data_IF_848208435461
#
_entry.id   IF_848208435461
#
_cell.length_a   1.000
_cell.length_b   1.000
_cell.length_c   1.000
_cell.angle_alpha   90.00
_cell.angle_beta   90.00
_cell.angle_gamma   90.00
#
_symmetry.space_group_name_H-M   'P 1'
#
loop_
_entity.id
_entity.type
_entity.pdbx_description
1 polymer ?
#
# COMPACT_ATOMS: atom_id res chain seq x y z
N UNK A 1 -8.63 2.14 27.75
CA UNK A 1 -8.17 2.94 28.47
C UNK A 1 -7.46 3.48 26.75
N UNK A 2 -7.68 4.73 26.83
CA UNK A 2 -6.99 5.28 25.41
C UNK A 2 -5.25 4.57 25.47
N UNK A 3 -4.63 4.21 24.11
CA UNK A 3 -3.48 3.90 24.41
C UNK A 3 -2.52 4.85 25.12
N UNK A 4 -1.36 5.30 26.03
CA UNK A 4 -1.01 6.33 26.48
C UNK A 4 0.09 6.99 24.70
N UNK A 5 0.09 7.68 24.68
CA UNK A 5 0.92 7.99 23.56
C UNK A 5 2.27 8.22 23.28
N UNK A 6 2.66 7.93 24.66
CA UNK A 6 3.81 8.09 25.04
C UNK A 6 4.78 6.39 25.06
N UNK A 7 4.21 5.34 25.19
CA UNK A 7 5.20 4.23 24.62
C UNK A 7 5.60 3.96 23.83
N UNK A 8 6.90 3.91 22.94
CA UNK A 8 7.21 3.31 21.92
C UNK A 8 7.38 1.93 21.92
N UNK A 9 6.84 1.07 20.78
CA UNK A 9 6.51 -0.32 20.98
C UNK A 9 7.85 -0.62 20.93
N UNK A 10 8.28 -2.06 21.58
CA UNK A 10 9.40 -3.07 22.05
C UNK A 10 9.96 -3.29 20.51
N UNK A 11 11.23 -3.31 19.87
CA UNK A 11 11.24 -3.91 18.69
C UNK A 11 10.79 -5.59 19.09
N UNK A 12 10.32 -5.92 17.95
CA UNK A 12 10.04 -7.40 17.68
C UNK A 12 11.31 -8.58 17.28
N UNK A 13 12.07 -7.72 16.53
CA UNK A 13 13.55 -7.80 15.87
C UNK A 13 14.78 -6.95 16.34
N UNK A 14 15.23 -6.74 17.35
CA UNK A 14 16.07 -5.97 17.89
C UNK A 14 17.29 -5.22 17.09
N UNK A 15 17.48 -6.77 16.76
CA UNK A 15 18.83 -6.59 15.33
C UNK A 15 18.89 -5.97 14.00
N UNK A 16 17.38 -6.23 13.59
CA UNK A 16 17.24 -5.92 12.05
C UNK A 16 16.57 -4.81 12.56
N UNK A 17 15.73 -4.28 13.21
CA UNK A 17 14.88 -2.94 13.53
C UNK A 17 16.09 -1.52 14.08
N UNK A 18 16.92 -2.35 14.71
CA UNK A 18 17.67 -1.24 15.50
C UNK A 18 19.58 -1.39 14.95
N UNK A 19 19.75 -1.81 13.55
CA UNK A 19 20.98 -1.89 13.33
C UNK A 19 21.29 -1.14 13.17
N UNK A 20 22.56 -0.52 13.15
CA UNK A 20 23.38 0.60 12.84
C UNK A 20 23.27 0.62 11.39
N UNK A 21 23.47 2.29 10.77
CA UNK A 21 23.23 2.41 9.36
C UNK A 21 24.11 1.72 8.68
N UNK A 22 25.90 1.88 8.84
CA UNK A 22 26.75 1.13 8.72
C UNK A 22 26.70 -0.65 8.51
N UNK A 23 26.72 -0.85 9.62
CA UNK A 23 25.86 -2.62 9.31
C UNK A 23 25.00 -2.89 8.65
N UNK A 24 24.20 -1.78 8.29
CA UNK A 24 22.87 -2.40 7.99
C UNK A 24 23.30 -2.20 6.55
N UNK A 25 24.08 -1.00 5.70
CA UNK A 25 24.69 -1.21 4.51
C UNK A 25 25.38 -2.10 3.86
N UNK A 26 26.57 -2.12 5.14
CA UNK A 26 27.46 -3.72 4.80
C UNK A 26 26.59 -5.17 4.75
N UNK A 27 25.59 -5.30 5.65
CA UNK A 27 24.78 -6.28 5.34
C UNK A 27 23.73 -6.17 3.85
N UNK A 28 23.15 -5.43 3.05
CA UNK A 28 22.83 -4.80 2.12
C UNK A 28 23.58 -5.07 0.98
N UNK A 29 25.00 -4.56 0.96
CA UNK A 29 25.85 -4.89 0.08
C UNK A 29 26.18 -6.54 -0.01
N UNK A 30 26.19 -6.83 1.11
CA UNK A 30 26.63 -8.99 1.39
C UNK A 30 25.70 -9.12 0.63
N UNK A 31 24.11 -8.53 0.85
CA UNK A 31 22.97 -9.62 0.37
C UNK A 31 22.62 -9.53 -0.97
N UNK A 32 23.30 -7.92 -1.89
CA UNK A 32 23.33 -7.27 -3.14
C UNK A 32 24.07 -9.01 -4.12
N UNK A 33 25.05 -8.62 -3.39
CA UNK A 33 26.32 -9.35 -4.30
C UNK A 33 25.37 -11.03 -4.07
N UNK A 34 25.11 -11.37 -3.04
CA UNK A 34 25.04 -12.94 -3.16
C UNK A 34 23.46 -12.73 -4.05
N UNK A 35 22.58 -11.81 -3.97
CA UNK A 35 21.27 -11.77 -5.16
C UNK A 35 21.73 -11.61 -6.70
N UNK A 36 22.89 -10.70 -6.77
CA UNK A 36 23.49 -10.56 -8.41
C UNK A 36 24.11 -12.39 -8.70
N UNK A 37 25.18 -12.91 -7.74
CA UNK A 37 25.90 -13.86 -8.07
C UNK A 37 24.29 -14.85 -8.28
N UNK A 38 23.72 -15.51 -8.03
CA UNK A 38 22.32 -16.29 -7.71
C UNK A 38 21.72 -16.01 -9.07
N UNK A 39 21.54 -14.55 -9.86
CA UNK A 39 20.55 -14.07 -11.05
C UNK A 39 21.38 -14.40 -12.22
N UNK A 40 22.90 -14.46 -11.95
CA UNK A 40 24.14 -14.77 -13.24
C UNK A 40 23.76 -16.43 -12.96
N UNK A 41 24.01 -17.28 -12.16
CA UNK A 41 23.40 -18.53 -12.35
C UNK A 41 22.38 -19.14 -13.11
N UNK A 42 21.78 -18.30 -13.85
CA UNK A 42 20.09 -18.48 -14.28
C UNK A 42 20.47 -17.90 -16.02
N UNK A 43 20.09 -18.62 -16.77
CA UNK A 43 19.29 -18.39 -18.16
C UNK A 43 18.29 -17.01 -17.78
N UNK A 44 18.06 -16.60 -17.20
CA UNK A 44 16.58 -15.64 -17.15
C UNK A 44 17.07 -14.24 -17.53
N UNK A 45 16.00 -13.65 -17.54
CA UNK A 45 15.94 -12.42 -17.96
C UNK A 45 17.17 -11.57 -17.44
N UNK A 46 16.86 -11.28 -16.27
CA UNK A 46 17.72 -10.67 -15.10
C UNK A 46 19.59 -11.07 -15.28
N UNK A 47 19.58 -12.03 -15.70
CA UNK A 47 20.59 -12.71 -15.51
C UNK A 47 21.38 -12.24 -17.24
N UNK A 48 20.68 -12.24 -17.96
CA UNK A 48 21.13 -12.22 -19.58
C UNK A 48 21.15 -10.71 -19.62
N UNK A 49 20.69 -9.56 -18.67
CA UNK A 49 20.35 -8.26 -18.84
C UNK A 49 21.80 -7.84 -17.81
N UNK A 50 22.38 -8.45 -16.40
CA UNK A 50 23.46 -8.06 -16.25
C UNK A 50 24.60 -8.70 -16.62
N UNK A 51 24.83 -10.03 -17.28
CA UNK A 51 25.74 -10.41 -18.59
C UNK A 51 25.74 -8.64 -19.87
N UNK A 52 25.08 -8.58 -20.07
CA UNK A 52 24.60 -7.10 -21.19
C UNK A 52 25.53 -6.10 -20.39
N UNK A 53 25.12 -5.62 -18.99
CA UNK A 53 25.68 -4.52 -18.64
C UNK A 53 27.25 -4.80 -18.19
N UNK A 54 27.84 -5.99 -18.51
CA UNK A 54 29.39 -6.32 -17.82
C UNK A 54 29.53 -6.58 -16.47
N UNK A 55 28.69 -7.15 -16.14
CA UNK A 55 28.46 -7.76 -14.77
C UNK A 55 28.67 -9.61 -14.98
N UNK A 56 29.97 -9.76 -13.98
CA UNK A 56 30.39 -11.16 -14.71
C UNK A 56 30.08 -11.77 -13.25
N UNK A 57 29.95 -11.22 -12.04
CA UNK A 57 29.91 -11.51 -10.40
C UNK A 57 29.44 -10.63 -9.60
N UNK A 58 28.67 -11.26 -8.49
CA UNK A 58 28.37 -10.03 -7.49
C UNK A 58 29.27 -8.87 -6.60
N UNK A 59 30.48 -9.33 -7.07
CA UNK A 59 31.26 -8.82 -6.15
C UNK A 59 31.67 -6.97 -7.30
N UNK A 60 31.45 -7.21 -8.32
CA UNK A 60 31.39 -6.60 -9.54
C UNK A 60 29.94 -4.98 -9.44
N UNK A 61 29.19 -5.22 -8.68
CA UNK A 61 27.49 -4.62 -7.94
C UNK A 61 27.63 -3.79 -6.98
N UNK A 62 27.88 -2.52 -6.47
CA UNK A 62 27.82 -1.82 -5.48
C UNK A 62 26.54 -1.39 -5.15
N UNK A 63 25.87 -0.80 -4.01
CA UNK A 63 24.70 0.05 -3.33
C UNK A 63 25.02 1.39 -4.63
N UNK A 64 25.82 1.94 -3.88
CA UNK A 64 26.45 3.19 -5.13
C UNK A 64 26.48 3.37 -6.66
N UNK A 65 26.12 2.10 -7.47
CA UNK A 65 26.07 1.97 -8.77
C UNK A 65 25.27 0.91 -8.54
N UNK A 66 24.46 0.58 -7.95
CA UNK A 66 23.48 -0.19 -8.13
C UNK A 66 22.09 0.72 -10.03
N UNK A 67 22.20 1.72 -8.90
CA UNK A 67 21.13 2.59 -10.13
C UNK A 67 21.55 2.60 -11.55
N UNK A 68 22.19 2.39 -11.92
CA UNK A 68 23.11 1.99 -13.20
C UNK A 68 22.73 0.77 -14.24
N UNK A 69 22.58 -0.32 -13.40
CA UNK A 69 21.67 -1.59 -14.09
C UNK A 69 20.39 -1.28 -14.59
N UNK A 70 20.12 -2.24 -15.46
CA UNK A 70 19.08 -2.26 -15.79
C UNK A 70 17.83 -2.64 -14.76
N UNK A 71 16.66 -2.33 -14.88
CA UNK A 71 15.45 -2.43 -14.10
C UNK A 71 14.65 -3.55 -14.36
N UNK A 72 14.13 -4.07 -13.47
CA UNK A 72 12.66 -4.75 -14.04
C UNK A 72 11.53 -4.28 -14.01
N UNK A 73 10.45 -4.52 -14.66
CA UNK A 73 9.30 -3.82 -15.19
C UNK A 73 7.92 -4.70 -14.95
N UNK A 74 7.01 -3.98 -14.52
CA UNK A 74 5.66 -5.06 -14.95
C UNK A 74 5.61 -5.40 -16.06
N UNK A 75 5.82 -5.03 -17.22
CA UNK A 75 5.80 -5.24 -18.31
C UNK A 75 6.72 -6.54 -18.14
N UNK A 76 7.97 -6.78 -18.09
CA UNK A 76 8.85 -7.76 -17.94
C UNK A 76 7.87 -9.05 -17.46
N UNK A 77 7.18 -8.88 -16.27
CA UNK A 77 6.54 -9.73 -15.44
C UNK A 77 5.62 -10.45 -16.28
N UNK A 78 4.79 -9.51 -17.19
CA UNK A 78 3.66 -10.10 -18.46
C UNK A 78 3.93 -10.63 -19.00
N UNK A 79 5.31 -9.90 -20.21
CA UNK A 79 6.33 -11.20 -21.35
C UNK A 79 6.13 -12.63 -20.66
N UNK A 80 6.72 -12.11 -19.52
CA UNK A 80 7.56 -13.77 -19.32
C UNK A 80 6.54 -14.82 -18.25
N UNK A 81 4.93 -14.27 -18.05
CA UNK A 81 4.20 -14.98 -17.11
C UNK A 81 4.07 -16.53 -18.09
N UNK A 82 3.55 -17.05 -17.06
CA UNK A 82 3.62 -17.30 -15.34
C UNK A 82 4.08 -16.81 -14.47
N UNK A 83 5.29 -17.57 -14.93
CA UNK A 83 6.76 -17.23 -13.93
C UNK A 83 7.98 -17.46 -14.68
N UNK A 84 7.87 -16.76 -15.54
CA UNK A 84 9.38 -16.62 -16.48
C UNK A 84 10.26 -15.86 -15.55
N UNK A 85 10.38 -15.52 -14.61
CA UNK A 85 11.11 -14.69 -13.47
C UNK A 85 11.53 -15.28 -12.25
N UNK A 86 10.87 -16.75 -12.40
CA UNK A 86 11.09 -17.52 -11.45
C UNK A 86 12.30 -18.32 -11.29
N UNK A 87 13.55 -18.69 -10.16
CA UNK A 87 14.36 -18.83 -10.06
C UNK A 87 14.92 -19.90 -8.74
N UNK A 88 13.86 -20.20 -8.20
CA UNK A 88 13.83 -21.09 -7.18
C UNK A 88 13.31 -22.51 -8.13
N UNK A 89 13.86 -23.48 -8.19
CA UNK A 89 12.94 -25.13 -8.81
C UNK A 89 11.01 -25.37 -8.53
N UNK A 90 10.59 -26.03 -9.38
CA UNK A 90 9.04 -25.68 -8.92
C UNK A 90 9.13 -26.82 -7.79
N UNK A 91 9.93 -27.67 -7.28
CA UNK A 91 9.84 -28.86 -6.28
C UNK A 91 9.89 -27.54 -4.73
N UNK A 92 10.60 -26.60 -4.89
CA UNK A 92 10.70 -25.25 -3.70
C UNK A 92 9.47 -24.45 -3.52
N UNK A 93 8.38 -24.48 -4.35
CA UNK A 93 7.56 -23.72 -4.50
C UNK A 93 6.45 -23.88 -3.69
N UNK A 94 6.16 -23.16 -2.50
CA UNK A 94 5.21 -23.88 -2.04
C UNK A 94 3.80 -23.34 -1.71
N UNK A 95 3.68 -21.54 -1.90
CA UNK A 95 2.96 -21.34 -2.53
C UNK A 95 2.72 -20.06 -3.67
N UNK A 96 1.92 -19.91 -4.64
CA UNK A 96 1.55 -18.81 -5.46
C UNK A 96 0.85 -17.64 -5.01
N UNK A 97 1.29 -16.15 -5.28
CA UNK A 97 -0.02 -15.49 -4.84
C UNK A 97 0.18 -14.77 -6.54
N UNK A 98 -0.78 -13.69 -6.44
CA UNK A 98 -0.90 -12.68 -7.64
C UNK A 98 -1.38 -11.16 -7.10
N UNK A 99 -0.81 -10.53 -8.04
CA UNK A 99 -1.90 -8.74 -8.26
C UNK A 99 -3.01 -8.92 -8.34
N UNK A 100 -3.77 -7.70 -8.34
CA UNK A 100 -5.27 -7.62 -9.02
C UNK A 100 -5.43 -7.09 -10.14
N UNK A 101 -3.95 -7.10 -11.17
CA UNK A 101 -3.46 -6.55 -12.22
C UNK A 101 -4.82 -5.95 -12.95
N UNK A 102 -4.63 -4.31 -13.23
CA UNK A 102 -5.27 -3.60 -13.59
C UNK A 102 -5.16 -3.94 -15.40
N UNK A 103 -4.91 -4.93 -15.65
CA UNK A 103 -4.52 -5.20 -17.10
C UNK A 103 -5.62 -6.65 -17.83
N UNK A 104 -6.32 -7.11 -16.40
CA UNK A 104 -6.72 -8.43 -17.10
C UNK A 104 -6.08 -9.38 -17.11
N UNK A 105 -5.07 -9.44 -16.50
CA UNK A 105 -4.28 -10.83 -16.06
C UNK A 105 -3.51 -9.90 -14.55
N UNK A 106 -3.84 -11.26 -13.22
CA UNK A 106 -2.80 -11.16 -12.55
C UNK A 106 -1.13 -11.26 -13.43
N UNK A 107 -0.38 -10.45 -12.04
CA UNK A 107 0.93 -10.87 -11.99
C UNK A 107 1.32 -11.98 -10.93
N UNK A 108 1.34 -13.14 -11.29
CA UNK A 108 1.58 -14.25 -10.44
C UNK A 108 3.15 -14.39 -10.13
N UNK A 109 3.24 -14.76 -8.85
CA UNK A 109 4.25 -14.35 -7.95
C UNK A 109 5.08 -15.97 -7.04
N UNK A 110 5.58 -16.77 -7.38
CA UNK A 110 6.20 -17.94 -6.79
C UNK A 110 6.95 -17.35 -5.21
N UNK A 111 6.46 -18.20 -4.20
CA UNK A 111 7.05 -18.18 -2.94
C UNK A 111 7.86 -19.79 -2.56
N UNK A 112 8.98 -19.63 -2.05
CA UNK A 112 10.03 -20.66 -1.81
C UNK A 112 8.73 -20.80 0.43
N UNK A 113 9.16 -21.76 0.86
CA UNK A 113 8.92 -21.73 2.41
C UNK A 113 10.21 -20.48 2.90
N UNK A 114 11.31 -20.25 2.54
CA UNK A 114 11.93 -19.02 2.99
C UNK A 114 11.51 -17.94 2.82
N UNK A 115 10.85 -17.71 1.33
CA UNK A 115 10.07 -16.31 1.20
C UNK A 115 9.14 -16.02 2.14
N UNK A 116 8.25 -17.11 2.39
CA UNK A 116 6.82 -17.09 3.61
C UNK A 116 7.37 -16.94 4.90
N UNK A 117 8.70 -16.96 5.29
CA UNK A 117 9.42 -16.89 6.50
C UNK A 117 10.14 -15.48 6.67
N UNK A 118 10.29 -15.29 5.64
CA UNK A 118 10.48 -14.09 5.36
C UNK A 118 9.82 -12.56 5.68
N UNK A 119 8.12 -12.71 5.17
CA UNK A 119 7.51 -12.18 4.91
C UNK A 119 6.65 -12.80 6.16
N UNK A 120 7.05 -13.60 7.03
CA UNK A 120 6.14 -13.70 8.29
C UNK A 120 6.94 -12.94 9.22
N UNK A 121 8.18 -12.29 9.13
CA UNK A 121 9.10 -11.92 10.00
C UNK A 121 8.96 -10.53 10.00
N UNK A 122 8.71 -9.88 8.66
CA UNK A 122 8.33 -8.15 8.25
C UNK A 122 7.66 -8.26 8.55
N UNK A 123 6.14 -8.90 8.70
CA UNK A 123 4.75 -8.62 8.73
C UNK A 123 4.78 -8.93 10.72
N UNK A 124 5.20 -9.30 11.35
CA UNK A 124 5.59 -9.97 12.94
C UNK A 124 5.94 -8.14 13.49
N UNK A 125 7.14 -7.47 12.63
CA UNK A 125 7.58 -6.73 12.85
C UNK A 125 6.23 -5.15 12.93
N UNK A 126 5.71 -5.37 11.80
CA UNK A 126 4.72 -4.35 11.50
C UNK A 126 3.69 -4.66 12.18
N UNK A 127 2.99 -5.38 12.58
CA UNK A 127 2.27 -5.27 13.91
C UNK A 127 2.90 -4.93 15.13
N UNK A 128 3.96 -5.76 15.59
CA UNK A 128 4.27 -4.98 16.39
C UNK A 128 5.07 -3.89 16.67
N UNK A 129 5.07 -3.12 15.94
CA UNK A 129 5.42 -1.82 15.44
C UNK A 129 4.15 -1.02 15.62
N UNK A 130 3.31 -1.56 15.42
CA UNK A 130 1.55 -1.36 15.96
C UNK A 130 1.24 -0.94 17.26
N UNK A 131 2.14 -1.65 18.13
CA UNK A 131 1.92 -1.99 19.36
C UNK A 131 1.05 -3.23 19.67
N UNK A 132 1.02 -4.21 18.88
CA UNK A 132 0.43 -5.78 18.52
C UNK A 132 1.87 -6.40 19.64
N UNK A 133 1.16 -7.50 20.29
CA UNK A 133 2.39 -8.18 20.98
C UNK A 133 1.39 -9.70 21.13
N UNK A 134 2.18 -10.77 22.06
CA UNK A 134 1.80 -11.98 22.10
C UNK A 134 0.27 -12.42 22.69
N UNK A 135 0.08 -11.44 23.55
CA UNK A 135 -1.68 -11.00 23.94
C UNK A 135 -2.69 -10.68 22.89
N UNK A 136 -2.05 -10.34 21.86
CA UNK A 136 -3.04 -9.33 20.95
C UNK A 136 -3.98 -10.34 20.20
N UNK A 137 -5.12 -10.30 19.74
CA UNK A 137 -5.66 -10.89 19.21
C UNK A 137 -6.49 -9.71 17.89
N UNK A 138 -5.64 -10.20 16.45
CA UNK A 138 -5.76 -9.26 14.81
C UNK A 138 -6.77 -9.65 14.03
N UNK A 139 -7.71 -8.98 14.07
CA UNK A 139 -9.29 -9.15 13.46
C UNK A 139 -8.25 -9.15 12.20
N UNK A 140 -8.38 -9.64 11.39
CA UNK A 140 -7.90 -10.00 9.93
C UNK A 140 -8.89 -9.88 8.80
N UNK A 141 -9.67 -8.61 8.01
CA UNK A 141 -10.15 -8.80 7.17
C UNK A 141 -10.51 -8.22 6.26
N UNK A 142 -9.08 -8.52 5.74
CA UNK A 142 -8.45 -8.83 4.73
C UNK A 142 -8.78 -9.90 3.83
N UNK A 143 -8.99 -10.12 2.42
CA UNK A 143 -9.20 -11.19 1.68
C UNK A 143 -8.18 -12.10 1.32
N UNK A 144 -8.55 -13.57 2.04
CA UNK A 144 -7.96 -14.61 1.96
C UNK A 144 -8.24 -15.30 0.33
N UNK A 145 -7.03 -15.56 -0.18
CA UNK A 145 -6.83 -16.31 -1.45
C UNK A 145 -5.63 -15.93 -2.27
N UNK A 146 -5.84 -15.56 -3.42
CA UNK A 146 -4.54 -15.15 -4.40
C UNK A 146 -4.09 -14.10 -4.24
N UNK A 147 -4.28 -13.38 -3.38
CA UNK A 147 -4.05 -11.99 -2.97
C UNK A 147 -3.39 -11.91 -1.33
N UNK A 148 -2.17 -10.74 -1.46
CA UNK A 148 -1.65 -11.25 -0.12
C UNK A 148 -1.91 -10.77 0.91
N UNK A 149 -2.80 -9.36 0.94
CA UNK A 149 -3.09 -9.25 2.29
C UNK A 149 -3.65 -9.80 3.41
N UNK A 150 -4.38 -10.96 2.95
CA UNK A 150 -4.69 -11.99 4.19
C UNK A 150 -3.94 -12.68 4.49
N UNK A 151 -3.05 -13.46 4.13
CA UNK A 151 -2.40 -14.62 4.51
C UNK A 151 -0.82 -13.53 4.92
N UNK A 152 -0.85 -12.36 4.55
CA UNK A 152 0.56 -11.74 5.15
C UNK A 152 0.71 -11.40 6.95
N UNK A 153 -0.86 -10.65 6.67
CA UNK A 153 -1.02 -10.38 8.08
C UNK A 153 -1.69 -11.85 8.98
N UNK A 154 -1.97 -12.99 8.69
CA UNK A 154 -2.16 -13.84 9.24
C UNK A 154 -0.77 -14.58 10.02
N UNK A 155 0.33 -14.76 8.82
CA UNK A 155 1.73 -15.12 9.21
C UNK A 155 2.65 -14.22 10.01
N UNK A 156 2.40 -13.13 9.76
CA UNK A 156 3.18 -12.41 11.00
C UNK A 156 2.19 -12.33 12.15
N UNK A 157 0.99 -12.35 11.99
CA UNK A 157 0.31 -12.32 13.80
C UNK A 157 0.70 -13.60 14.83
N UNK A 158 0.59 -15.10 13.50
CA UNK A 158 0.77 -16.26 14.16
C UNK A 158 2.55 -16.37 14.29
N UNK A 159 3.66 -15.56 13.86
CA UNK A 159 4.84 -15.30 14.27
C UNK A 159 4.90 -14.30 15.29
N UNK A 160 4.18 -13.38 15.52
CA UNK A 160 4.54 -12.56 16.83
C UNK A 160 4.23 -13.55 18.14
N UNK A 161 3.37 -14.42 17.38
CA UNK A 161 2.58 -15.43 18.59
C UNK A 161 1.28 -14.44 19.17
N UNK A 162 0.92 -13.52 18.22
CA UNK A 162 -0.40 -13.22 18.89
C UNK A 162 -1.75 -14.52 18.19
N UNK A 163 -2.97 -13.75 18.93
CA UNK A 163 -4.43 -14.68 17.85
C UNK A 163 -4.76 -14.19 16.70
N UNK A 164 -4.98 -14.69 16.07
CA UNK A 164 -5.40 -14.51 14.73
C UNK A 164 -6.79 -14.47 14.62
N UNK A 165 -7.93 -13.76 14.09
CA UNK A 165 -8.97 -13.92 13.54
C UNK A 165 -9.09 -13.74 11.94
N UNK A 166 -8.88 -15.00 11.08
CA UNK A 166 -9.21 -15.30 10.09
C UNK A 166 -10.40 -14.78 9.35
N UNK A 167 -10.88 -13.76 9.46
CA UNK A 167 -12.62 -13.43 9.01
C UNK A 167 -12.45 -13.24 7.49
N UNK A 168 -11.38 -12.91 6.55
CA UNK A 168 -11.70 -12.42 5.52
C UNK A 168 -12.22 -10.97 5.08
N UNK A 169 -12.49 -10.73 3.39
CA UNK A 169 -13.14 -9.43 3.74
C UNK A 169 -14.69 -9.86 3.24
N UNK A 170 -15.71 -9.04 3.70
CA UNK A 170 -17.17 -9.11 3.42
C UNK A 170 -17.57 -9.59 4.73
N UNK A 171 -19.00 -9.58 4.58
CA UNK A 171 -19.96 -10.03 5.61
C UNK A 171 -20.10 -9.55 6.40
N UNK A 172 -20.34 -7.95 6.86
CA UNK A 172 -19.93 -6.86 7.30
C UNK A 172 -20.19 -7.05 8.83
N UNK A 173 -22.17 -8.16 8.90
CA UNK A 173 -22.71 -8.21 9.98
C UNK A 173 -21.85 -9.22 10.68
N UNK A 174 -21.39 -10.17 10.09
CA UNK A 174 -20.28 -11.07 10.80
C UNK A 174 -18.92 -10.59 11.28
N UNK A 175 -18.66 -9.78 10.77
CA UNK A 175 -17.32 -8.97 11.61
C UNK A 175 -17.66 -8.45 12.28
N UNK A 176 -18.47 -7.49 12.92
CA UNK A 176 -19.28 -6.92 13.65
C UNK A 176 -20.02 -8.01 14.65
N UNK A 177 -20.40 -8.68 14.89
CA UNK A 177 -20.53 -9.55 15.82
C UNK A 177 -19.25 -10.66 16.20
N UNK A 178 -18.11 -10.54 15.39
CA UNK A 178 -16.98 -11.59 15.89
C UNK A 178 -16.13 -10.37 16.39
N UNK A 179 -15.90 -9.03 16.43
CA UNK A 179 -15.65 -8.20 17.19
C UNK A 179 -16.00 -7.74 18.62
N UNK A 180 -17.38 -7.70 18.67
CA UNK A 180 -18.15 -7.72 19.95
C UNK A 180 -17.59 -8.91 20.54
N UNK A 181 -18.19 -10.24 20.17
CA UNK A 181 -17.78 -11.39 21.13
C UNK A 181 -16.37 -11.90 21.34
N UNK A 182 -15.11 -11.35 20.29
CA UNK A 182 -14.08 -12.22 20.84
C UNK A 182 -13.67 -10.77 21.09
N UNK A 183 -13.24 -9.77 20.91
CA UNK A 183 -13.00 -8.73 21.35
C UNK A 183 -11.24 -8.62 21.59
N UNK A 184 -11.19 -8.16 19.59
CA UNK A 184 -9.88 -8.06 19.06
C UNK A 184 -9.30 -6.62 19.69
N UNK A 185 -7.85 -6.52 19.20
CA UNK A 185 -7.46 -5.71 19.83
C UNK A 185 -6.75 -4.59 18.85
N UNK A 186 -6.36 -5.31 17.50
CA UNK A 186 -5.91 -4.97 16.34
C UNK A 186 -7.23 -5.28 15.00
N UNK A 187 -7.84 -4.51 14.57
CA UNK A 187 -7.92 -4.57 12.99
C UNK A 187 -6.83 -4.13 11.85
N UNK A 188 -7.33 -4.96 10.98
CA UNK A 188 -6.70 -5.61 9.63
C UNK A 188 -7.53 -5.53 8.34
N UNK A 189 -7.75 -4.18 7.62
CA UNK A 189 -8.32 -4.13 6.45
C UNK A 189 -7.63 -2.83 5.77
N UNK A 190 -8.50 -2.80 4.53
CA UNK A 190 -8.33 -1.72 3.64
C UNK A 190 -9.35 -0.53 3.84
N UNK A 191 -8.24 0.50 4.18
CA UNK A 191 -9.00 1.86 4.67
C UNK A 191 -10.69 2.26 4.33
N UNK A 192 -10.82 1.81 2.84
CA UNK A 192 -12.62 1.83 2.85
C UNK A 192 -13.52 0.99 3.39
N UNK A 193 -12.55 -0.18 3.43
CA UNK A 193 -13.58 -1.56 4.24
C UNK A 193 -13.46 -1.10 6.07
N UNK A 194 -12.66 -0.50 6.66
CA UNK A 194 -12.42 0.24 7.62
C UNK A 194 -13.65 1.42 8.20
N UNK A 195 -13.54 2.02 7.30
CA UNK A 195 -15.03 3.53 7.13
C UNK A 195 -16.45 2.75 7.31
N UNK A 196 -16.58 1.93 6.65
CA UNK A 196 -17.58 0.74 5.73
C UNK A 196 -17.80 0.43 7.31
N UNK A 197 -16.98 -0.11 7.85
CA UNK A 197 -17.57 -1.27 9.03
C UNK A 197 -17.65 -0.04 10.44
N UNK A 198 -16.95 1.54 10.29
CA UNK A 198 -17.26 1.96 11.35
C UNK A 198 -18.72 2.61 11.06
N UNK A 199 -18.98 2.77 10.19
CA UNK A 199 -20.21 3.92 9.72
C UNK A 199 -21.49 2.94 10.49
N UNK A 200 -21.05 1.35 9.66
CA UNK A 200 -22.35 0.42 10.20
C UNK A 200 -22.28 0.17 12.20
N UNK A 201 -21.43 0.56 12.43
CA UNK A 201 -21.43 0.22 13.93
C UNK A 201 -22.06 1.53 14.42
N UNK A 202 -21.86 2.42 13.99
CA UNK A 202 -22.18 4.24 14.51
C UNK A 202 -23.93 3.59 14.06
N UNK A 203 -24.19 3.25 12.93
CA UNK A 203 -25.59 2.70 12.63
C UNK A 203 -26.45 1.42 13.81
N UNK A 204 -25.89 1.19 13.82
CA UNK A 204 -26.66 -0.27 14.91
C UNK A 204 -26.16 0.29 15.99
N UNK A 205 -26.25 1.62 16.64
CA UNK A 205 -25.75 2.32 17.71
C UNK A 205 -24.67 1.79 18.85
N UNK A 206 -23.89 1.21 18.46
CA UNK A 206 -22.48 0.85 18.85
C UNK A 206 -21.55 2.11 18.92
N UNK A 207 -21.58 2.09 20.41
CA UNK A 207 -20.52 2.98 20.30
C UNK A 207 -18.72 2.61 20.35
N UNK A 208 -17.67 3.73 19.79
CA UNK A 208 -16.45 2.59 19.75
C UNK A 208 -15.77 2.77 20.78
N UNK A 209 -16.63 3.28 22.03
CA UNK A 209 -16.16 3.25 23.36
C UNK A 209 -15.88 1.21 23.68
N UNK A 210 -17.05 1.37 23.61
CA UNK A 210 -17.87 -0.49 23.78
C UNK A 210 -16.74 -1.43 23.29
N UNK A 211 -15.63 -1.09 22.14
CA UNK A 211 -15.09 -1.62 21.57
C UNK A 211 -13.85 -1.95 21.80
N UNK A 212 -13.04 -3.15 21.71
CA UNK A 212 -11.84 -3.59 22.62
C UNK A 212 -10.75 -3.15 21.33
N UNK A 213 -10.97 -2.59 19.86
CA UNK A 213 -9.81 -2.17 19.52
C UNK A 213 -9.40 -1.50 19.48
N UNK A 214 -7.93 -1.04 19.88
CA UNK A 214 -7.05 -0.10 19.82
C UNK A 214 -6.18 0.82 18.94
N UNK A 215 -5.74 -0.20 17.57
CA UNK A 215 -4.77 0.34 16.62
C UNK A 215 -5.62 -0.56 15.44
N UNK A 216 -5.14 0.12 14.39
CA UNK A 216 -5.65 -0.75 12.95
C UNK A 216 -4.51 -0.62 11.76
N UNK A 217 -4.29 -1.17 11.28
CA UNK A 217 -3.18 -1.63 10.12
C UNK A 217 -4.06 -1.45 8.41
N UNK A 218 -3.76 -0.33 8.02
CA UNK A 218 -4.45 -0.27 6.95
C UNK A 218 -3.60 -0.34 5.66
N UNK A 219 -3.84 -0.36 4.47
CA UNK A 219 -3.45 -0.01 3.32
C UNK A 219 -3.98 -1.15 2.30
N UNK A 220 -3.17 -1.72 0.94
CA UNK A 220 -3.63 -2.16 -0.17
C UNK A 220 -4.03 -1.05 -1.16
N UNK A 221 -4.84 0.18 -0.57
CA UNK A 221 -5.32 0.95 -1.48
C UNK A 221 -4.59 2.30 -0.95
N UNK A 222 -4.66 3.37 -1.97
CA UNK A 222 -4.09 5.01 -1.69
C UNK A 222 -4.97 5.40 -0.57
N UNK A 223 -4.72 6.28 0.66
CA UNK A 223 -5.69 7.05 1.67
C UNK A 223 -5.16 8.39 2.14
N UNK A 224 -5.92 9.09 2.54
CA UNK A 224 -5.43 10.68 2.67
C UNK A 224 -5.40 10.35 4.37
N UNK A 225 -5.07 11.56 5.20
CA UNK A 225 -4.47 12.33 6.47
C UNK A 225 -6.65 12.37 6.75
N UNK A 226 -7.04 12.39 6.28
CA UNK A 226 -8.44 12.92 6.65
C UNK A 226 -9.57 12.00 6.73
N UNK A 227 -9.10 10.98 5.47
CA UNK A 227 -9.49 9.28 5.59
C UNK A 227 -8.84 8.82 7.05
N UNK A 228 -7.76 9.21 7.67
CA UNK A 228 -7.14 8.41 8.90
C UNK A 228 -8.05 9.01 9.81
N UNK A 229 -8.66 10.33 10.09
CA UNK A 229 -9.39 11.16 10.98
C UNK A 229 -10.62 10.14 11.35
N UNK A 230 -11.24 10.31 10.08
CA UNK A 230 -12.83 9.67 9.86
C UNK A 230 -12.75 8.23 10.63
N UNK A 231 -11.34 7.53 10.29
CA UNK A 231 -11.19 6.06 10.64
C UNK A 231 -10.91 5.46 11.93
N UNK A 232 -10.39 7.23 12.54
CA UNK A 232 -9.92 6.93 13.74
C UNK A 232 -11.20 7.33 14.95
N UNK A 233 -11.94 8.55 14.47
CA UNK A 233 -13.25 8.62 14.94
C UNK A 233 -14.20 7.79 15.17
N UNK A 234 -14.71 7.00 13.76
CA UNK A 234 -15.80 6.05 13.86
C UNK A 234 -15.23 4.90 14.44
N UNK A 235 -14.23 4.45 14.73
CA UNK A 235 -13.80 3.37 15.43
C UNK A 235 -12.70 3.22 16.80
N UNK A 236 -12.70 4.40 17.31
CA UNK A 236 -11.71 5.13 18.64
C UNK A 236 -10.65 4.11 18.67
N UNK A 237 -9.49 4.15 17.31
CA UNK A 237 -8.11 4.23 17.05
C UNK A 237 -7.31 4.50 16.81
N UNK A 238 -5.87 3.96 16.84
CA UNK A 238 -4.90 4.80 15.93
C UNK A 238 -5.22 3.83 14.94
N UNK A 239 -5.05 4.56 13.36
CA UNK A 239 -4.71 4.16 12.46
C UNK A 239 -3.70 4.62 11.56
N UNK A 240 -2.45 3.16 11.55
CA UNK A 240 -1.38 3.08 10.64
C UNK A 240 -1.44 2.83 9.32
N UNK A 241 -0.43 3.10 8.51
CA UNK A 241 -0.81 2.79 7.14
C UNK A 241 0.45 1.44 6.98
N UNK A 242 0.27 0.36 6.29
CA UNK A 242 1.44 -0.53 5.40
C UNK A 242 1.20 -0.22 3.91
N UNK A 243 2.80 -0.26 3.72
CA UNK A 243 3.04 -1.07 2.27
C UNK A 243 3.20 -2.06 2.04
N UNK A 244 3.38 -2.29 0.90
CA UNK A 244 3.44 -3.59 0.05
C UNK A 244 3.03 -4.03 -1.11
N UNK A 245 3.47 -5.17 -2.11
CA UNK A 245 3.10 -5.17 -2.99
C UNK A 245 3.27 -6.75 -3.40
N UNK A 246 2.85 -8.00 -4.04
CA UNK A 246 2.62 -9.15 -4.22
C UNK A 246 4.28 -9.29 -4.78
N UNK A 247 4.59 -8.83 -6.00
CA UNK A 247 5.77 -8.84 -6.56
C UNK A 247 6.92 -8.80 -6.00
N UNK A 248 7.11 -8.28 -4.73
CA UNK A 248 8.15 -7.99 -3.24
C UNK A 248 8.20 -9.16 -2.54
N UNK A 249 7.31 -9.05 -1.38
CA UNK A 249 6.58 -9.86 -0.49
C UNK A 249 5.21 -9.77 -0.32
N UNK A 250 3.96 -9.00 -0.01
CA UNK A 250 3.11 -8.48 -0.32
C UNK A 250 3.03 -7.49 0.80
N UNK A 251 2.43 -7.09 1.60
CA UNK A 251 2.46 -6.48 2.65
C UNK A 251 3.56 -6.29 3.49
N UNK A 252 3.97 -5.43 4.62
CA UNK A 252 5.04 -5.33 5.56
C UNK A 252 6.14 -5.33 4.48
N UNK A 253 6.41 -4.56 3.84
CA UNK A 253 7.40 -4.41 2.30
C UNK A 253 8.52 -2.65 3.69
N UNK A 254 6.81 -1.79 3.96
CA UNK A 254 7.16 -0.86 4.88
C UNK A 254 5.86 -0.38 5.70
N UNK A 255 5.88 0.12 6.54
CA UNK A 255 4.92 -0.07 7.59
C UNK A 255 4.81 1.36 8.84
N UNK A 256 3.94 2.10 8.63
CA UNK A 256 4.15 3.19 10.06
C UNK A 256 4.39 2.11 11.57
N UNK A 257 4.81 2.73 12.33
CA UNK A 257 4.96 2.19 13.71
C UNK A 257 4.35 3.43 15.03
N UNK A 258 4.00 3.68 16.36
CA UNK A 258 3.64 4.79 16.79
C UNK A 258 4.53 5.55 16.78
N UNK A 259 6.04 5.51 16.56
CA UNK A 259 6.73 6.00 16.80
C UNK A 259 7.96 6.59 15.40
N UNK A 260 7.08 5.99 14.35
CA UNK A 260 7.87 6.66 12.90
C UNK A 260 6.80 8.28 12.50
N UNK A 261 6.38 8.74 12.98
CA UNK A 261 5.74 10.32 12.65
C UNK A 261 5.15 10.31 11.56
N UNK A 262 4.27 9.49 11.50
CA UNK A 262 3.03 9.13 9.90
C UNK A 262 4.13 8.82 8.63
N UNK A 263 5.35 8.19 8.68
CA UNK A 263 6.00 7.66 7.45
C UNK A 263 6.44 6.11 7.91
N UNK A 264 6.33 5.52 6.71
CA UNK A 264 6.27 3.76 6.72
C UNK A 264 7.82 3.30 7.09
N UNK A 265 8.15 2.53 8.00
CA UNK A 265 9.81 2.34 8.33
C UNK A 265 10.18 0.81 7.23
N UNK A 266 10.75 1.22 6.34
CA UNK A 266 11.36 0.40 5.61
C UNK A 266 11.98 -1.25 5.81
N UNK A 267 11.37 -2.52 5.62
CA UNK A 267 12.09 -3.37 6.16
C UNK A 267 13.55 -3.77 5.71
N UNK A 268 14.67 -2.86 5.46
CA UNK A 268 15.75 -2.67 5.16
C UNK A 268 16.89 -3.41 4.87
N UNK A 269 16.62 -4.57 5.78
CA UNK A 269 17.33 -5.80 5.90
C UNK A 269 16.95 -6.97 4.98
N UNK A 270 15.70 -6.86 4.22
CA UNK A 270 15.08 -7.59 3.16
C UNK A 270 15.02 -6.93 2.14
N UNK A 271 14.54 -5.75 1.97
CA UNK A 271 14.55 -4.90 0.71
C UNK A 271 15.45 -3.81 0.39
N UNK A 272 16.27 -3.09 -0.35
CA UNK A 272 16.96 -2.15 -0.45
C UNK A 272 15.88 -1.10 -1.88
N UNK A 273 15.85 0.14 -0.84
CA UNK A 273 14.54 0.69 -1.84
C UNK A 273 15.40 2.31 -2.45
N UNK A 274 15.31 2.81 -3.35
CA UNK A 274 15.74 3.71 -4.35
C UNK A 274 14.31 4.28 -4.68
N UNK A 275 14.24 5.85 -4.48
CA UNK A 275 13.74 6.73 -5.07
C UNK A 275 14.09 7.52 -6.58
N UNK A 276 13.54 7.14 -7.58
CA UNK A 276 14.24 7.74 -8.85
C UNK A 276 13.17 8.45 -9.56
N UNK A 277 14.29 9.48 -10.31
CA UNK A 277 13.28 10.78 -11.25
C UNK A 277 13.03 9.42 -12.74
N UNK A 278 12.33 10.51 -13.63
CA UNK A 278 11.72 9.31 -14.53
C UNK A 278 12.88 8.64 -15.51
N UNK A 279 14.04 9.42 -15.44
CA UNK A 279 15.26 8.56 -16.20
C UNK A 279 15.89 7.64 -15.47
N UNK A 280 15.36 7.02 -14.20
CA UNK A 280 15.90 6.42 -13.43
C UNK A 280 17.28 6.93 -12.38
N UNK A 281 17.58 8.07 -12.67
CA UNK A 281 18.12 8.36 -11.42
C UNK A 281 18.37 8.66 -10.16
N UNK A 282 18.72 8.48 -9.31
CA UNK A 282 18.61 8.89 -7.82
C UNK A 282 18.11 10.25 -7.24
N UNK A 283 16.92 10.23 -6.47
CA UNK A 283 16.70 11.57 -6.37
C UNK A 283 17.04 12.00 -4.84
N UNK A 284 17.50 12.94 -3.82
CA UNK A 284 17.37 13.22 -2.69
C UNK A 284 16.71 12.82 -1.89
N UNK A 285 16.96 12.55 -0.68
CA UNK A 285 15.98 12.57 0.44
C UNK A 285 14.79 13.12 0.50
N UNK A 286 13.78 13.57 1.30
CA UNK A 286 12.38 14.44 0.96
C UNK A 286 12.49 14.57 -0.21
N UNK A 287 12.67 14.31 -1.68
CA UNK A 287 11.89 14.52 -2.68
C UNK A 287 11.14 13.86 -3.29
N UNK A 288 9.79 13.21 -4.02
CA UNK A 288 9.35 12.24 -4.44
C UNK A 288 9.96 11.73 -5.83
N UNK A 289 10.22 10.39 -5.47
CA UNK A 289 10.76 10.09 -7.07
C UNK A 289 9.76 8.20 -7.11
N UNK A 290 9.95 7.68 -7.99
CA UNK A 290 9.32 6.39 -8.26
C UNK A 290 10.33 5.59 -7.58
N UNK A 291 9.66 4.54 -6.35
CA UNK A 291 9.91 3.86 -5.91
C UNK A 291 10.42 2.61 -6.40
N UNK A 292 11.80 2.15 -6.30
CA UNK A 292 12.47 0.93 -6.98
C UNK A 292 12.73 -0.19 -6.00
N UNK A 293 12.47 -1.21 -6.31
CA UNK A 293 13.12 -2.21 -5.11
C UNK A 293 13.70 -3.58 -5.40
N UNK A 294 15.00 -3.52 -4.48
CA UNK A 294 15.72 -4.95 -4.76
C UNK A 294 15.44 -5.92 -3.37
N UNK A 295 14.62 -7.12 -4.02
CA UNK A 295 14.69 -7.62 -2.68
C UNK A 295 15.82 -8.84 -2.79
N UNK A 296 16.42 -8.52 -1.40
CA UNK A 296 18.27 -8.91 -0.63
C UNK A 296 17.87 -10.18 -0.43
N UNK A 297 16.76 -11.17 0.04
CA UNK A 297 16.92 -12.20 0.42
C UNK A 297 15.36 -12.99 -0.50
N UNK A 298 14.95 -12.43 -0.91
CA UNK A 298 13.61 -13.55 -1.56
C UNK A 298 14.43 -14.67 -2.78
N UNK A 299 13.68 -15.60 -2.77
CA UNK A 299 14.65 -16.59 -2.92
C UNK A 299 13.62 -17.61 -4.50
N UNK A 300 12.24 -17.65 -4.35
CA UNK A 300 11.22 -17.93 -5.56
C UNK A 300 11.63 -16.89 -6.48
N UNK A 301 11.34 -15.86 -6.57
CA UNK A 301 11.52 -14.83 -8.18
C UNK A 301 12.25 -13.51 -7.32
N UNK A 302 13.15 -13.74 -6.98
CA UNK A 302 14.67 -12.45 -6.52
C UNK A 302 14.23 -11.49 -7.37
N UNK A 303 13.91 -10.13 -7.34
CA UNK A 303 13.94 -8.86 -8.40
C UNK A 303 14.96 -7.87 -7.82
N UNK A 304 15.39 -7.23 -8.85
CA UNK A 304 16.52 -6.68 -8.92
C UNK A 304 16.09 -5.28 -9.10
N UNK A 305 16.12 -4.33 -8.84
CA UNK A 305 15.28 -2.75 -9.29
C UNK A 305 14.10 -2.76 -9.91
N UNK A 306 13.60 -3.94 -9.36
CA UNK A 306 11.76 -3.74 -9.48
C UNK A 306 11.07 -2.55 -9.39
N UNK A 307 10.58 -1.50 -10.42
CA UNK A 307 10.07 -0.34 -10.65
C UNK A 307 8.42 -0.40 -10.48
N UNK A 308 8.12 -0.18 -9.45
CA UNK A 308 6.66 -0.05 -8.59
C UNK A 308 5.97 0.63 -9.70
N UNK A 309 5.94 1.64 -10.26
CA UNK A 309 4.96 2.99 -10.49
C UNK A 309 4.62 3.70 -8.92
N UNK A 310 4.97 3.60 -7.90
CA UNK A 310 4.38 4.16 -6.70
C UNK A 310 5.36 5.32 -6.72
N UNK A 311 4.74 6.02 -6.21
CA UNK A 311 5.47 7.82 -6.39
C UNK A 311 5.54 7.78 -4.35
N UNK A 312 7.05 7.89 -3.93
CA UNK A 312 6.81 8.47 -2.75
C UNK A 312 8.11 9.24 -2.14
N UNK A 313 8.60 9.84 -1.22
CA UNK A 313 9.65 10.28 -0.79
C UNK A 313 10.52 9.14 0.55
N UNK A 314 11.88 9.32 0.61
CA UNK A 314 12.47 8.62 1.28
C UNK A 314 12.86 9.57 2.08
N UNK A 315 12.91 8.88 3.56
CA UNK A 315 13.90 10.03 4.60
C UNK A 315 14.57 9.07 6.04
N UNK A 316 15.56 9.81 6.24
CA UNK A 316 16.20 9.19 7.72
C UNK A 316 15.21 8.51 8.89
N UNK A 317 15.58 7.68 9.41
CA UNK A 317 14.89 7.39 10.67
C UNK A 317 14.80 8.68 11.72
N UNK A 318 13.79 8.16 12.25
CA UNK A 318 13.64 9.36 13.44
C UNK A 318 14.50 9.78 14.47
N UNK A 319 15.24 10.79 14.80
CA UNK A 319 16.12 10.75 15.49
C UNK A 319 15.75 10.67 17.22
N UNK A 320 16.75 9.23 17.86
CA UNK A 320 16.48 8.79 19.18
C UNK A 320 15.88 7.79 18.76
N UNK A 321 14.80 7.50 17.88
CA UNK A 321 14.05 6.22 18.15
C UNK A 321 15.03 5.01 18.47
N UNK A 322 15.04 3.78 18.60
CA UNK A 322 15.33 2.45 18.84
C UNK A 322 15.22 1.89 17.04
N UNK A 323 14.43 2.58 16.38
CA UNK A 323 14.10 1.73 15.25
C UNK A 323 15.22 2.58 14.30
N UNK A 324 16.25 2.15 13.82
CA UNK A 324 17.39 2.87 12.53
C UNK A 324 16.76 3.18 11.24
N UNK A 325 15.77 2.12 10.95
CA UNK A 325 15.54 1.90 9.39
C UNK A 325 15.08 3.43 8.79
N UNK A 326 15.45 3.28 7.50
CA UNK A 326 14.93 4.73 7.10
C UNK A 326 13.63 4.38 6.38
N UNK A 327 13.11 5.57 6.64
CA UNK A 327 11.13 6.03 6.02
C UNK A 327 11.04 6.11 4.52
N UNK A 328 9.68 5.72 4.59
CA UNK A 328 9.38 6.35 3.54
C UNK A 328 7.73 7.10 3.18
N UNK A 329 7.57 8.39 3.00
CA UNK A 329 6.46 9.14 2.75
C UNK A 329 5.27 8.15 2.69
N UNK A 330 3.92 8.53 2.78
CA UNK A 330 3.14 7.89 2.45
C UNK A 330 3.02 8.02 0.87
N UNK A 331 2.18 7.18 0.46
CA UNK A 331 2.55 7.05 -1.40
C UNK A 331 1.58 8.32 -2.54
N UNK A 332 2.58 8.88 -2.32
CA UNK A 332 1.32 10.55 -3.55
C UNK A 332 0.81 9.90 -4.54
N UNK A 333 0.83 8.94 -5.15
CA UNK A 333 0.48 8.33 -6.00
C UNK A 333 0.82 7.28 -6.93
N UNK A 334 0.01 6.81 -8.15
CA UNK A 334 1.02 5.70 -9.01
C UNK A 334 0.91 6.68 -10.06
N UNK A 335 2.19 6.20 -10.90
CA UNK A 335 2.51 6.96 -12.82
C UNK A 335 1.36 6.26 -13.63
N UNK A 336 0.77 4.94 -13.12
CA UNK A 336 0.18 4.50 -14.48
C UNK A 336 -1.54 4.46 -14.02
N UNK A 337 -1.41 5.35 -12.53
CA UNK A 337 -2.93 5.75 -12.19
C UNK A 337 -3.15 7.29 -12.12
N UNK A 338 -1.77 7.94 -13.05
CA UNK A 338 -1.93 9.41 -13.02
C UNK A 338 -2.57 9.94 -14.61
N UNK A 339 -3.31 11.16 -14.14
CA UNK A 339 -4.37 11.28 -15.43
C UNK A 339 -3.47 12.82 -16.05
N UNK A 340 -3.67 12.79 -17.70
CA UNK A 340 -3.44 13.69 -18.46
C UNK A 340 -4.36 14.34 -18.94
N UNK A 341 -5.04 15.44 -18.11
CA UNK A 341 -5.94 16.51 -18.18
C UNK A 341 -5.43 17.64 -19.16
N UNK A 342 -5.75 17.65 -20.34
CA UNK A 342 -5.30 19.12 -20.93
C UNK A 342 -3.76 19.39 -20.94
N UNK A 343 -3.24 18.39 -20.98
CA UNK A 343 -1.47 18.70 -20.44
C UNK A 343 -0.86 18.59 -19.57
N UNK A 344 -1.64 18.97 -18.23
CA UNK A 344 -1.47 18.65 -17.07
C UNK A 344 -1.84 17.42 -16.21
N UNK A 345 -0.67 16.75 -15.76
CA UNK A 345 -0.59 15.78 -14.75
C UNK A 345 -1.36 15.89 -13.56
N UNK A 346 -2.52 14.78 -13.50
CA UNK A 346 -3.33 14.95 -11.98
C UNK A 346 -3.42 13.66 -11.24
N UNK A 347 -2.60 13.56 -10.19
CA UNK A 347 -2.98 12.39 -9.43
C UNK A 347 -4.41 12.39 -8.64
N UNK A 348 -5.19 10.89 -8.55
CA UNK A 348 -6.31 10.43 -8.20
C UNK A 348 -6.48 11.40 -6.61
N UNK A 349 -5.03 10.76 -5.57
CA UNK A 349 -4.78 11.19 -4.06
C UNK A 349 -4.69 12.65 -4.22
N UNK A 350 -4.60 13.46 -5.15
CA UNK A 350 -4.67 15.12 -4.82
C UNK A 350 -6.07 15.89 -5.24
N UNK A 351 -6.84 15.26 -6.04
CA UNK A 351 -8.22 15.01 -5.80
C UNK A 351 -8.95 14.71 -4.71
N UNK A 352 -8.75 13.22 -4.68
CA UNK A 352 -8.90 13.07 -3.16
C UNK A 352 -8.53 14.36 -1.91
N UNK A 353 -7.47 13.76 -1.59
CA UNK A 353 -6.94 15.48 -0.57
C UNK A 353 -8.17 16.62 -0.55
N UNK A 354 -8.37 17.06 -1.80
CA UNK A 354 -9.24 18.54 -2.32
C UNK A 354 -10.37 17.84 -1.38
N UNK A 355 -11.41 16.66 -1.69
CA UNK A 355 -12.61 16.52 -1.72
C UNK A 355 -12.83 16.42 0.03
N UNK A 356 -11.94 15.74 0.33
CA UNK A 356 -12.02 15.60 1.73
C UNK A 356 -11.24 16.11 3.30
N UNK A 357 -10.81 17.44 2.21
CA UNK A 357 -10.86 18.84 3.05
C UNK A 357 -11.77 19.54 3.65
N UNK A 358 -12.92 19.40 2.67
CA UNK A 358 -14.32 20.00 3.11
C UNK A 358 -15.35 19.21 3.49
N UNK A 359 -15.63 19.72 4.93
CA UNK A 359 -15.93 18.74 5.76
C UNK A 359 -17.69 18.20 5.57
N UNK A 360 -18.26 19.03 4.65
CA UNK A 360 -19.27 18.73 3.89
C UNK A 360 -19.65 17.39 2.99
N UNK A 361 -18.10 17.15 2.58
CA UNK A 361 -18.61 15.71 1.83
C UNK A 361 -17.77 14.38 2.83
N UNK A 362 -19.21 13.05 2.57
CA UNK A 362 -18.28 12.21 2.50
C UNK A 362 -17.66 11.41 2.41
N UNK A 363 -16.55 10.68 2.62
CA UNK A 363 -15.42 9.78 2.38
C UNK A 363 -15.93 9.10 0.96
N UNK A 364 -16.56 8.78 0.62
CA UNK A 364 -17.34 8.58 -0.57
C UNK A 364 -17.53 8.89 -1.97
N UNK A 365 -16.85 8.94 -2.83
CA UNK A 365 -16.75 9.66 -4.17
C UNK A 365 -16.15 8.79 -5.08
N UNK A 366 -16.30 9.11 -6.43
CA UNK A 366 -15.79 8.50 -7.52
C UNK A 366 -15.02 9.69 -8.80
N UNK A 367 -14.02 9.20 -9.27
CA UNK A 367 -13.24 10.20 -10.33
C UNK A 367 -13.84 9.33 -11.24
N UNK A 368 -13.73 10.31 -12.47
CA UNK A 368 -14.22 9.45 -13.86
C UNK A 368 -13.44 10.60 -14.70
N UNK A 369 -12.67 9.83 -15.43
CA UNK A 369 -12.11 10.11 -16.81
C UNK A 369 -12.73 9.94 -17.52
N UNK A 370 -13.65 10.94 -18.17
CA UNK A 370 -14.61 10.51 -19.76
C UNK A 370 -13.62 10.99 -21.03
N UNK A 371 -13.48 9.76 -21.48
CA UNK A 371 -12.58 9.75 -22.52
C UNK A 371 -13.63 9.60 -23.86
N UNK A 372 -14.78 9.71 -24.23
CA UNK A 372 -15.33 9.13 -25.23
C UNK A 372 -15.31 10.45 -26.10
N UNK A 373 -14.75 11.66 -25.96
CA UNK A 373 -13.84 12.53 -26.60
C UNK A 373 -12.28 12.25 -26.76
N UNK A 374 -11.82 11.49 -27.10
CA UNK A 374 -9.86 11.08 -26.86
C UNK A 374 -9.48 12.72 -27.17
N UNK A 375 -9.80 13.47 -28.37
CA UNK A 375 -9.36 14.74 -28.00
C UNK A 375 -9.27 15.98 -27.18
N UNK A 376 -10.43 15.31 -26.27
CA UNK A 376 -10.71 16.69 -25.45
C UNK A 376 -11.40 15.71 -24.02
N UNK A 377 -10.12 14.81 -23.23
CA UNK A 377 -10.57 14.29 -21.62
C UNK A 377 -10.99 14.74 -21.11
N UNK A 378 -12.08 14.60 -20.41
CA UNK A 378 -13.01 15.59 -19.29
C UNK A 378 -12.93 14.90 -17.82
N UNK A 379 -12.17 15.73 -16.52
CA UNK A 379 -12.19 15.08 -15.51
C UNK A 379 -14.02 14.75 -15.10
N UNK A 380 -14.35 14.49 -14.41
CA UNK A 380 -15.76 14.37 -13.73
C UNK A 380 -15.45 13.78 -11.69
N UNK A 381 -15.96 14.14 -11.31
CA UNK A 381 -16.05 13.78 -9.85
C UNK A 381 -17.51 13.92 -9.57
N UNK A 382 -17.39 12.97 -8.77
CA UNK A 382 -18.92 12.57 -8.32
C UNK A 382 -18.97 12.19 -6.71
N UNK A 383 -19.03 13.08 -5.91
CA UNK A 383 -19.58 13.09 -4.09
C UNK A 383 -20.66 13.04 -3.71
N UNK A 384 -20.60 12.36 -2.75
CA UNK A 384 -21.84 12.24 -1.49
C UNK A 384 -21.53 13.28 -0.33
N UNK A 385 -22.56 14.12 -0.50
CA UNK A 385 -22.76 15.12 0.87
C UNK A 385 -22.95 14.10 2.57
N UNK A 386 -21.95 14.46 3.28
CA UNK A 386 -22.33 13.76 4.52
C UNK A 386 -24.06 14.04 5.68
N UNK A 387 -24.45 15.01 5.14
CA UNK A 387 -25.73 15.08 5.71
C UNK A 387 -26.79 15.74 4.55
N UNK A 388 -28.32 15.18 4.33
CA UNK A 388 -29.01 15.14 3.15
C UNK A 388 -29.62 17.19 3.39
N UNK A 389 -28.90 17.66 4.35
CA UNK A 389 -29.30 19.25 4.40
C UNK A 389 -28.01 19.87 3.75
N UNK A 390 -27.38 19.57 3.16
CA UNK A 390 -26.17 20.39 3.13
C UNK A 390 -27.05 21.23 1.40
N UNK A 391 -25.92 22.49 1.12
CA UNK A 391 -26.67 23.01 0.33
C UNK A 391 -25.83 22.37 -1.50
N UNK A 392 -26.32 21.86 -2.23
CA UNK A 392 -25.45 20.74 -2.70
C UNK A 392 -24.97 22.00 -4.36
N UNK A 393 -25.74 22.96 -4.04
CA UNK A 393 -25.52 23.68 -5.48
C UNK A 393 -23.76 24.86 -4.96
N UNK A 394 -23.94 25.04 -3.56
CA UNK A 394 -22.89 25.65 -3.04
C UNK A 394 -21.40 24.90 -3.18
N UNK A 395 -22.26 23.60 -2.57
CA UNK A 395 -20.78 22.27 -2.36
C UNK A 395 -19.83 21.99 -4.19
N UNK A 396 -20.99 21.69 -4.92
CA UNK A 396 -20.48 21.57 -5.91
C UNK A 396 -19.65 22.49 -6.85
N UNK A 397 -20.25 24.75 -6.40
CA UNK A 397 -18.93 25.39 -6.96
C UNK A 397 -17.76 25.49 -5.83
N UNK A 398 -17.96 25.46 -5.04
CA UNK A 398 -16.84 25.51 -3.43
C UNK A 398 -16.02 24.43 -3.93
N UNK A 399 -16.40 23.39 -4.43
CA UNK A 399 -15.17 21.87 -4.77
C UNK A 399 -15.24 22.38 -6.25
N UNK A 400 -15.03 22.66 -7.17
CA UNK A 400 -15.17 23.14 -8.58
C UNK A 400 -14.14 23.66 -8.70
N UNK A 401 -14.26 25.03 -7.73
CA UNK A 401 -13.54 26.24 -7.42
C UNK A 401 -11.94 25.67 -6.69
N UNK A 402 -12.22 25.29 -5.71
CA UNK A 402 -10.77 24.47 -4.97
C UNK A 402 -9.98 23.16 -5.66
N UNK A 403 -10.83 22.25 -6.37
CA UNK A 403 -9.85 21.92 -7.68
C UNK A 403 -9.33 22.00 -8.52
N UNK A 404 -9.99 23.61 -8.75
CA UNK A 404 -9.26 24.15 -10.12
C UNK A 404 -7.87 25.00 -9.91
N UNK A 405 -8.03 25.29 -8.43
CA UNK A 405 -6.71 25.81 -7.82
C UNK A 405 -5.77 25.02 -7.67
N UNK A 406 -5.92 24.02 -7.21
CA UNK A 406 -5.36 22.77 -6.49
C UNK A 406 -4.07 22.09 -7.62
N UNK A 407 -5.39 21.58 -8.89
CA UNK A 407 -5.31 20.86 -9.92
C UNK A 407 -4.49 21.39 -10.84
N UNK A 408 -4.91 22.73 -11.13
CA UNK A 408 -4.93 23.93 -12.45
C UNK A 408 -5.17 23.41 -13.82
N UNK A 409 -6.33 22.67 -13.50
CA UNK A 409 -7.33 21.99 -14.69
C UNK A 409 -8.60 22.23 -13.90
N UNK A 410 -9.67 22.36 -14.73
CA UNK A 410 -11.05 22.16 -14.11
C UNK A 410 -11.53 21.02 -14.84
N UNK A 411 -12.38 20.72 -13.57
CA UNK A 411 -13.34 19.42 -13.23
C UNK A 411 -15.02 20.04 -13.49
N UNK A 412 -15.69 18.95 -13.73
CA UNK A 412 -17.02 18.94 -13.27
C UNK A 412 -17.34 17.91 -12.18
N UNK A 413 -18.01 19.03 -11.23
CA UNK A 413 -18.42 17.89 -9.95
C UNK A 413 -19.95 18.12 -9.79
N UNK A 414 -20.26 16.69 -9.39
CA UNK A 414 -21.69 15.67 -9.48
C UNK A 414 -21.89 15.55 -7.93
N UNK A 415 -22.75 16.42 -6.92
CA UNK A 415 -23.13 15.95 -5.76
C UNK A 415 -24.21 15.26 -5.43
N UNK A 416 -24.38 13.93 -5.51
CA UNK A 416 -25.10 12.91 -5.65
C UNK A 416 -26.19 12.41 -4.07
N UNK A 417 -26.71 11.97 -4.33
CA UNK A 417 -27.55 11.76 -3.06
C UNK A 417 -26.94 10.54 -1.98
N UNK A 418 -26.97 10.61 -0.32
CA UNK A 418 -25.97 9.76 0.18
C UNK A 418 -26.28 8.25 -0.31
N UNK A 419 -25.46 7.27 -0.60
CA UNK A 419 -25.46 5.85 -0.89
C UNK A 419 -25.62 5.79 -2.06
N UNK A 420 -25.60 6.72 -3.19
CA UNK A 420 -25.17 6.81 -4.78
C UNK A 420 -24.00 6.25 -5.34
N UNK A 421 -22.22 6.41 -4.86
CA UNK A 421 -21.39 6.40 -4.82
C UNK A 421 -21.36 4.43 -4.11
N UNK A 422 -20.87 3.21 -5.08
CA UNK A 422 -21.00 1.95 -4.64
C UNK A 422 -19.84 2.07 -3.37
N UNK A 423 -20.57 1.10 -2.59
CA UNK A 423 -19.75 0.72 -1.22
C UNK A 423 -18.85 -0.36 -1.75
N UNK A 424 -17.60 -0.35 -1.03
CA UNK A 424 -16.66 -1.45 -1.47
C UNK A 424 -16.41 -2.56 -0.11
N UNK A 425 -17.27 -3.83 -0.14
CA UNK A 425 -16.84 -4.70 0.71
C UNK A 425 -15.75 -5.62 0.91
N UNK A 426 -15.65 -5.66 -0.57
CA UNK A 426 -14.77 -6.77 -0.51
C UNK A 426 -13.52 -6.26 -1.38
N UNK A 427 -12.05 -6.34 -1.25
CA UNK A 427 -11.10 -5.50 -2.24
C UNK A 427 -10.64 -4.32 -1.91
N UNK A 428 -10.23 -3.89 -3.10
CA UNK A 428 -9.82 -2.69 -3.07
C UNK A 428 -11.16 -1.32 -3.39
N UNK A 429 -11.33 -0.51 -2.73
CA UNK A 429 -12.30 0.57 -3.35
C UNK A 429 -11.82 0.93 -4.98
N UNK A 430 -12.71 0.96 -5.82
CA UNK A 430 -12.37 1.49 -7.16
C UNK A 430 -12.88 2.75 -7.29
N UNK A 431 -12.25 3.85 -6.83
CA UNK A 431 -12.59 5.18 -6.73
C UNK A 431 -12.09 6.10 -8.72
N UNK A 432 -11.35 5.02 -8.98
CA UNK A 432 -11.01 5.86 -10.49
C UNK A 432 -11.44 4.91 -11.43
N UNK A 433 -12.66 5.53 -12.50
CA UNK A 433 -13.07 5.18 -14.01
C UNK A 433 -13.11 5.49 -15.03
N UNK A 434 -12.14 4.83 -15.89
CA UNK A 434 -11.72 5.43 -16.97
C UNK A 434 -13.15 4.81 -18.05
N UNK A 435 -13.95 6.03 -18.86
CA UNK A 435 -15.25 6.04 -19.31
C UNK A 435 -14.69 6.10 -20.43
N UNK A 436 -14.73 5.77 -22.04
CA UNK A 436 -14.34 5.18 -23.10
C UNK A 436 -15.10 5.30 -23.94
N UNK A 437 -16.34 4.35 -23.30
CA UNK A 437 -17.67 3.95 -24.22
C UNK A 437 -18.86 3.63 -23.45
N UNK A 438 -19.96 3.42 -23.81
CA UNK A 438 -21.23 2.71 -23.09
C UNK A 438 -21.99 3.31 -22.41
N UNK A 439 -22.32 2.77 -21.43
CA UNK A 439 -23.68 3.28 -20.07
C UNK A 439 -22.18 4.13 -19.33
N UNK A 440 -22.97 5.55 -18.59
CA UNK A 440 -21.84 6.16 -17.42
C UNK A 440 -22.03 5.23 -16.36
N UNK A 441 -20.58 5.53 -15.74
CA UNK A 441 -20.70 4.65 -14.59
C UNK A 441 -21.41 4.89 -13.28
N UNK A 442 -21.83 5.85 -13.42
CA UNK A 442 -23.59 6.36 -12.37
C UNK A 442 -23.95 6.73 -13.62
N UNK A 443 -25.48 6.99 -13.60
CA UNK A 443 -26.98 6.83 -14.24
C UNK A 443 -26.83 9.03 -14.19
N UNK A 444 -26.18 9.52 -12.91
CA UNK A 444 -26.16 10.82 -12.45
C UNK A 444 -24.82 11.68 -13.57
N UNK A 445 -23.99 10.92 -14.45
CA UNK A 445 -23.00 11.56 -15.53
C UNK A 445 -23.33 11.43 -16.62
N UNK A 446 -24.95 10.67 -17.39
CA UNK A 446 -25.88 10.54 -18.29
C UNK A 446 -26.27 11.67 -19.07
#
# INVERSE_FOLDING_TARGET
>A
MPIQQDEVPALVDPEAEGIAPEARRELQQKRLRRLVDLLLTEDGLQGRRLKAAGVERGADVSLDTLHQLPPVTKQDLWEHYPFGLQVAPDEEIVCVHGSSGTGGRPTLVPYTAHDIEIWAQVMARALGGAGATRRSRVHCAYGYGLFTGGLGVHHGAMRLGATVLPMSSGMTDRQIRMILDLRPDVLCCTPSYAIHLGETLRAAGIDPDELSLRVGVFGAEPWTEQMRATIQELLGIRALDIYGLSEIIGPGVACESLDSEGMLNVAEDHFYVEAVDPDGNPVPDGTPGELVFTTLTKTGMPLLRYRTGDVAALADPVPGSPRTLRRMSKLMGRRDDMLVVRGVNVFPTEIEAVLLADERVSPHYLVVEDRRDAARPELRVVVEPFTDGTDREALRRDLGHALRERLGVGCVVYVVDPGRVPRTEVGKARRLVRWDSGAPPLSELG
#
